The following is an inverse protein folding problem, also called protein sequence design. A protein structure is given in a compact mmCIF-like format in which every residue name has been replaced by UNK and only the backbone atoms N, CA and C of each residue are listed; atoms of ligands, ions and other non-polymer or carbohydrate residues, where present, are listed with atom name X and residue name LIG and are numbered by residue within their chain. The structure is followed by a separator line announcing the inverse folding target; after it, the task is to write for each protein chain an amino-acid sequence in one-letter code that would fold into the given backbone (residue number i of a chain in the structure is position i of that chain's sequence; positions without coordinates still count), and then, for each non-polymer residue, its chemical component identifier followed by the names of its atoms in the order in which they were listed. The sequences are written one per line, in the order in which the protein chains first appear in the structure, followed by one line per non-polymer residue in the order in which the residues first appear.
data_IF_323500539470
#
_entry.id   IF_323500539470
#
_cell.length_a   1.000
_cell.length_b   1.000
_cell.length_c   1.000
_cell.angle_alpha   90.00
_cell.angle_beta   90.00
_cell.angle_gamma   90.00
#
_symmetry.space_group_name_H-M   'P 1'
#
loop_
_entity.id
_entity.type
_entity.pdbx_description
1 polymer ?
#
# COMPACT_ATOMS: atom_id res chain seq x y z
N UNK A 1 12.93 17.87 -7.72
CA UNK A 1 12.26 17.69 -6.39
C UNK A 1 11.38 18.83 -6.39
N UNK A 2 10.06 18.54 -6.02
CA UNK A 2 9.13 19.36 -5.91
C UNK A 2 8.72 20.34 -4.72
N UNK A 3 9.73 21.47 -4.37
CA UNK A 3 9.65 21.99 -3.28
C UNK A 3 8.07 22.08 -2.16
N UNK A 4 7.57 23.05 -3.04
CA UNK A 4 5.90 23.40 -2.73
C UNK A 4 5.30 22.31 -1.90
N UNK A 5 5.52 21.05 -2.44
CA UNK A 5 4.63 19.90 -2.23
C UNK A 5 5.35 19.22 -0.65
N UNK A 6 6.96 19.03 -0.73
CA UNK A 6 7.66 18.68 0.45
C UNK A 6 7.23 19.90 1.43
N UNK A 7 6.89 21.20 1.34
CA UNK A 7 7.14 21.86 1.81
C UNK A 7 5.23 21.56 2.41
N UNK A 8 4.14 21.34 1.94
CA UNK A 8 2.78 21.42 1.91
C UNK A 8 2.59 20.62 2.89
N UNK A 9 3.44 18.90 2.80
CA UNK A 9 3.74 17.86 3.63
C UNK A 9 3.83 17.93 5.51
N UNK A 10 5.08 18.49 5.14
CA UNK A 10 5.61 19.04 6.26
C UNK A 10 5.35 20.13 7.05
N UNK A 11 4.26 20.83 6.37
CA UNK A 11 3.40 21.85 7.62
C UNK A 11 2.34 21.24 7.83
N UNK A 12 2.14 20.23 7.42
CA UNK A 12 0.86 19.22 7.53
C UNK A 12 0.99 18.48 8.99
N UNK A 13 -0.29 18.63 9.74
CA UNK A 13 -0.30 18.10 11.61
C UNK A 13 -1.74 17.45 11.26
N UNK A 14 -1.50 16.58 12.30
CA UNK A 14 -2.30 15.64 12.61
C UNK A 14 -1.94 15.04 14.41
N UNK A 15 -3.20 14.19 14.45
CA UNK A 15 -2.90 13.46 15.95
C UNK A 15 -3.31 11.79 15.13
N UNK A 16 -2.13 11.35 16.13
CA UNK A 16 -1.48 9.76 16.07
C UNK A 16 -3.08 9.10 16.66
N UNK A 17 -2.83 8.05 16.70
CA UNK A 17 -3.85 7.06 18.12
C UNK A 17 -4.16 7.35 19.50
N UNK A 18 -2.84 8.02 19.64
CA UNK A 18 -2.66 8.14 21.48
C UNK A 18 -3.29 9.82 21.59
N UNK A 19 -3.29 10.63 20.26
CA UNK A 19 -3.65 11.66 20.73
C UNK A 19 -3.00 12.56 20.70
N UNK A 20 -1.67 12.21 20.10
CA UNK A 20 -0.08 12.87 20.14
C UNK A 20 -0.66 13.88 18.78
N UNK A 21 -0.16 15.12 18.89
CA UNK A 21 0.32 15.96 17.39
C UNK A 21 1.45 15.34 16.34
N UNK A 22 1.64 15.20 15.74
CA UNK A 22 2.50 14.83 14.37
C UNK A 22 2.64 15.24 13.59
N UNK A 23 4.20 15.11 12.76
CA UNK A 23 4.08 16.13 11.64
C UNK A 23 4.81 14.64 10.78
N UNK A 24 5.27 14.99 9.85
CA UNK A 24 6.61 14.23 8.76
C UNK A 24 7.73 15.14 9.76
N UNK A 25 8.36 13.91 9.66
CA UNK A 25 9.73 14.26 10.04
C UNK A 25 10.80 13.96 9.60
N UNK A 26 10.61 12.88 8.54
CA UNK A 26 12.09 12.24 7.95
C UNK A 26 11.49 12.04 6.20
N UNK A 27 12.26 11.47 5.63
CA UNK A 27 12.09 11.21 4.20
C UNK A 27 12.94 9.66 4.24
N UNK A 28 12.33 8.76 3.13
CA UNK A 28 12.82 7.74 2.74
C UNK A 28 13.03 7.52 1.26
N UNK A 29 13.88 7.29 0.97
CA UNK A 29 14.29 6.85 -1.01
C UNK A 29 14.15 5.63 -1.13
N UNK A 30 12.88 5.44 -1.81
CA UNK A 30 13.50 3.88 -2.61
C UNK A 30 13.71 3.97 -3.45
N UNK A 31 14.17 2.72 -4.34
CA UNK A 31 14.54 2.62 -5.38
C UNK A 31 13.92 1.14 -5.88
N UNK A 32 13.64 0.92 -7.46
CA UNK A 32 13.52 0.18 -7.92
C UNK A 32 14.08 0.31 -9.01
N UNK A 33 13.74 -1.02 -9.99
CA UNK A 33 14.28 -1.41 -10.91
C UNK A 33 14.08 -0.37 -12.30
N UNK A 34 14.89 -0.50 -13.13
CA UNK A 34 14.79 0.55 -14.50
C UNK A 34 15.13 2.04 -13.95
N UNK A 35 15.52 2.12 -12.55
CA UNK A 35 15.69 3.84 -12.91
C UNK A 35 15.12 4.21 -11.62
N UNK A 36 13.98 3.61 -10.99
CA UNK A 36 13.07 4.23 -10.53
C UNK A 36 13.32 4.90 -9.41
N UNK A 37 13.19 6.15 -8.68
CA UNK A 37 13.68 6.62 -7.74
C UNK A 37 12.48 7.60 -6.73
N UNK A 38 11.60 6.72 -5.72
CA UNK A 38 10.44 6.98 -5.25
C UNK A 38 11.20 7.68 -3.76
N UNK A 39 10.30 8.63 -3.39
CA UNK A 39 10.83 9.23 -2.65
C UNK A 39 9.23 9.74 -1.94
N UNK A 40 9.43 9.14 -0.24
CA UNK A 40 8.35 9.70 1.09
C UNK A 40 8.56 10.88 1.65
N UNK A 41 7.87 11.27 2.38
CA UNK A 41 7.74 12.21 3.61
C UNK A 41 7.12 10.80 4.43
N UNK A 42 7.89 10.81 5.61
CA UNK A 42 7.39 10.03 6.77
C UNK A 42 7.13 10.42 8.11
N UNK A 43 6.60 9.84 9.04
CA UNK A 43 5.94 10.70 9.96
C UNK A 43 5.38 9.75 10.92
N UNK A 44 4.79 9.74 12.20
CA UNK A 44 4.06 8.63 12.66
C UNK A 44 2.74 8.21 12.27
N UNK A 45 2.63 6.94 11.67
CA UNK A 45 1.15 6.51 11.21
C UNK A 45 1.05 6.93 9.64
N UNK A 46 2.24 7.68 9.10
CA UNK A 46 2.30 8.10 8.10
C UNK A 46 3.56 7.66 6.69
N UNK A 47 3.09 7.57 5.71
CA UNK A 47 3.93 7.42 4.98
C UNK A 47 2.93 7.96 3.38
N UNK A 48 3.85 9.14 2.99
CA UNK A 48 3.51 9.77 2.11
C UNK A 48 4.08 10.13 0.94
N UNK A 49 4.27 9.66 -0.49
CA UNK A 49 4.82 9.39 -1.83
C UNK A 49 5.26 11.68 -1.73
N UNK A 50 6.33 11.55 -2.14
CA UNK A 50 6.30 13.51 -2.70
C UNK A 50 6.52 13.31 -3.85
N UNK A 51 7.68 12.27 -4.35
CA UNK A 51 7.22 12.41 -5.93
C UNK A 51 8.04 10.84 -6.74
N UNK A 52 7.96 10.71 -7.76
CA UNK A 52 8.44 9.87 -8.52
C UNK A 52 10.28 10.22 -9.46
N UNK A 53 10.86 9.61 -9.18
CA UNK A 53 12.14 10.04 -10.90
C UNK A 53 12.78 9.42 -11.20
N UNK A 54 13.39 9.75 -12.06
CA UNK A 54 13.84 8.22 -13.18
C UNK A 54 15.48 9.01 -13.23
N UNK A 55 16.19 7.90 -12.79
CA UNK A 55 17.83 8.21 -12.91
C UNK A 55 18.16 7.67 -14.11
N UNK A 56 19.03 7.91 -15.16
CA UNK A 56 19.62 7.39 -15.87
C UNK A 56 21.19 5.77 -15.26
N UNK A 57 21.02 5.20 -15.64
CA UNK A 57 22.08 4.16 -16.00
C UNK A 57 23.48 5.41 -15.89
N UNK A 58 24.30 5.19 -14.53
CA UNK A 58 25.33 5.89 -14.55
C UNK A 58 26.54 4.35 -14.05
N UNK A 59 27.81 4.26 -14.87
CA UNK A 59 28.67 3.62 -14.53
C UNK A 59 29.57 4.30 -13.27
N UNK A 60 28.82 3.72 -12.01
CA UNK A 60 30.01 4.14 -11.06
C UNK A 60 30.96 2.86 -10.36
N UNK A 61 32.45 3.20 -9.94
CA UNK A 61 33.47 2.17 -9.58
C UNK A 61 32.95 1.80 -8.72
N UNK A 62 33.10 0.38 -8.15
CA UNK A 62 32.98 -0.26 -6.50
C UNK A 62 33.93 0.61 -5.39
N UNK A 63 35.02 1.06 -5.89
CA UNK A 63 35.71 2.03 -4.74
C UNK A 63 35.02 3.08 -4.56
N UNK A 64 33.77 3.86 -5.41
CA UNK A 64 33.16 4.91 -4.57
C UNK A 64 31.82 4.52 -4.08
N UNK A 65 31.13 3.50 -3.87
CA UNK A 65 30.38 2.47 -3.14
C UNK A 65 31.28 2.27 -2.08
N UNK A 66 31.55 1.46 -1.74
CA UNK A 66 32.76 0.66 -0.71
C UNK A 66 34.25 1.47 -1.18
N UNK A 67 34.83 2.35 -0.88
CA UNK A 67 36.15 2.26 -1.17
C UNK A 67 37.54 1.08 -0.69
N UNK A 68 37.06 0.24 0.13
CA UNK A 68 37.96 -1.02 0.44
C UNK A 68 37.55 -1.90 -0.18
N UNK A 69 36.52 -2.21 -0.73
CA UNK A 69 36.05 -3.43 -1.54
C UNK A 69 37.31 -4.31 -2.10
N UNK A 70 37.27 -5.63 -1.75
CA UNK A 70 37.85 -6.28 -2.21
C UNK A 70 37.92 -6.99 -3.41
N UNK A 71 36.42 -7.05 -3.75
CA UNK A 71 35.43 -8.16 -5.22
C UNK A 71 35.36 -6.90 -5.68
N UNK A 72 34.70 -7.54 -6.76
CA UNK A 72 34.32 -6.37 -8.29
C UNK A 72 33.00 -6.26 -7.47
N UNK A 73 31.82 -4.90 -8.66
CA UNK A 73 30.97 -4.89 -8.62
C UNK A 73 30.10 -6.67 -8.53
N UNK A 74 30.39 -6.87 -9.90
CA UNK A 74 29.36 -8.18 -10.40
C UNK A 74 30.00 -9.40 -8.88
N UNK A 75 31.05 -9.79 -8.58
CA UNK A 75 31.13 -10.36 -7.57
C UNK A 75 30.32 -10.38 -6.21
N UNK A 76 30.12 -8.79 -5.84
CA UNK A 76 28.86 -8.60 -4.86
C UNK A 76 27.56 -8.55 -5.35
N UNK A 77 27.07 -8.13 -6.24
CA UNK A 77 25.82 -8.26 -6.30
C UNK A 77 25.55 -9.89 -6.66
N UNK A 78 26.15 -10.59 -7.46
CA UNK A 78 26.21 -12.23 -7.41
C UNK A 78 26.15 -12.96 -5.96
N UNK A 79 27.29 -12.68 -5.07
CA UNK A 79 27.07 -12.81 -3.71
C UNK A 79 25.94 -12.14 -3.06
N UNK A 80 25.11 -11.33 -3.32
CA UNK A 80 24.27 -10.90 -2.38
C UNK A 80 22.76 -11.11 -2.96
N UNK A 81 22.68 -11.60 -4.28
CA UNK A 81 21.21 -12.28 -4.93
C UNK A 81 21.37 -13.89 -4.24
N UNK A 82 23.01 -14.44 -4.42
CA UNK A 82 23.26 -16.13 -3.80
C UNK A 82 23.06 -16.47 -2.65
N UNK A 83 23.32 -15.32 -1.75
CA UNK A 83 22.48 -15.72 0.01
C UNK A 83 20.61 -15.31 -0.38
N UNK A 84 20.42 -14.98 -1.15
CA UNK A 84 18.63 -15.16 -0.91
C UNK A 84 18.26 -16.31 -2.39
N UNK A 85 18.47 -17.85 -2.18
CA UNK A 85 18.14 -18.63 -3.01
C UNK A 85 16.58 -18.45 -3.76
N UNK A 86 15.48 -17.80 -3.07
CA UNK A 86 14.36 -18.07 -3.30
C UNK A 86 14.16 -17.07 -4.68
N UNK A 87 15.24 -15.30 -4.04
CA UNK A 87 15.18 -14.35 -5.08
C UNK A 87 15.73 -14.82 -6.49
N UNK A 88 17.38 -15.57 -6.34
CA UNK A 88 18.36 -16.31 -7.15
C UNK A 88 17.26 -16.91 -8.36
N UNK A 89 16.55 -17.64 -7.88
CA UNK A 89 15.63 -18.50 -8.78
C UNK A 89 14.76 -18.28 -9.39
N UNK A 90 14.29 -17.23 -8.84
CA UNK A 90 12.67 -16.63 -9.48
C UNK A 90 13.36 -15.31 -10.60
N UNK A 91 14.22 -15.05 -10.03
CA UNK A 91 15.19 -13.98 -11.17
C UNK A 91 15.42 -14.82 -12.65
N UNK A 92 16.18 -15.78 -12.12
CA UNK A 92 16.74 -16.64 -13.14
C UNK A 92 16.10 -17.46 -14.18
N UNK A 93 14.41 -17.65 -13.64
CA UNK A 93 13.71 -18.22 -14.01
C UNK A 93 12.85 -17.55 -14.99
N UNK A 94 12.36 -15.89 -14.40
CA UNK A 94 11.54 -15.21 -14.77
C UNK A 94 11.75 -13.53 -15.44
N UNK A 95 12.84 -13.55 -14.60
CA UNK A 95 13.67 -12.09 -15.29
C UNK A 95 13.25 -11.04 -14.17
N UNK A 96 13.50 -9.41 -14.28
CA UNK A 96 12.97 -8.57 -13.93
C UNK A 96 11.60 -8.26 -14.28
N UNK A 97 10.30 -7.60 -13.49
CA UNK A 97 9.19 -8.01 -13.76
C UNK A 97 8.99 -6.83 -15.12
N UNK A 98 8.35 -6.45 -15.59
CA UNK A 98 7.98 -5.32 -16.72
C UNK A 98 8.11 -4.19 -15.86
N UNK A 99 8.62 -3.00 -16.34
CA UNK A 99 9.21 -1.85 -16.21
C UNK A 99 7.48 -1.40 -15.06
N UNK A 100 6.42 -1.63 -16.21
CA UNK A 100 5.06 -1.06 -16.25
C UNK A 100 4.39 -1.48 -14.66
N UNK A 101 5.05 -2.47 -14.05
CA UNK A 101 4.66 -3.14 -12.38
C UNK A 101 4.73 -1.67 -11.30
N UNK A 102 5.50 -1.71 -11.85
CA UNK A 102 6.03 -0.14 -10.78
C UNK A 102 5.43 0.92 -10.59
N UNK A 103 4.96 1.18 -12.45
CA UNK A 103 4.21 2.54 -12.84
C UNK A 103 2.90 2.42 -12.32
N UNK A 104 2.33 1.24 -12.25
CA UNK A 104 0.97 0.44 -12.09
C UNK A 104 0.57 0.53 -10.48
N UNK A 105 1.69 0.11 -9.89
CA UNK A 105 1.30 0.71 -8.51
C UNK A 105 1.07 1.88 -8.07
N UNK A 106 1.25 3.05 -8.89
CA UNK A 106 1.09 4.28 -8.84
C UNK A 106 0.02 4.99 -9.11
N UNK A 107 -0.90 4.13 -9.48
CA UNK A 107 -2.15 4.39 -10.34
C UNK A 107 -3.25 4.68 -8.95
N UNK A 108 -3.63 5.84 -9.21
CA UNK A 108 -4.83 6.38 -8.60
C UNK A 108 -6.32 6.09 -8.52
N UNK A 109 -6.80 5.44 -7.37
CA UNK A 109 -8.37 5.05 -7.75
C UNK A 109 -9.12 5.77 -6.36
N UNK A 110 -10.58 6.74 -6.89
CA UNK A 110 -11.35 7.07 -5.97
C UNK A 110 -12.23 6.41 -4.86
N UNK A 111 -12.01 5.70 -3.64
CA UNK A 111 -12.56 5.41 -3.13
C UNK A 111 -12.68 4.94 -1.81
N UNK A 112 -13.61 4.58 -1.18
CA UNK A 112 -13.90 4.32 0.16
C UNK A 112 -13.30 2.92 1.07
N UNK A 113 -12.68 2.76 2.26
CA UNK A 113 -12.94 1.20 2.63
C UNK A 113 -13.87 1.25 3.53
N UNK A 114 -14.70 0.16 3.56
CA UNK A 114 -16.06 0.10 4.34
C UNK A 114 -16.11 -1.51 4.96
N UNK A 115 -16.01 -1.04 6.14
CA UNK A 115 -16.32 -2.76 7.05
C UNK A 115 -17.60 -2.62 7.67
N UNK A 116 -17.93 -3.60 7.01
CA UNK A 116 -19.85 -4.37 6.85
C UNK A 116 -19.64 -5.42 8.22
N UNK A 117 -19.77 -5.00 9.29
CA UNK A 117 -19.57 -5.86 10.49
C UNK A 117 -20.70 -6.33 10.97
N UNK A 118 -20.57 -7.83 11.03
CA UNK A 118 -22.31 -8.28 11.77
C UNK A 118 -22.71 -8.34 12.99
N UNK A 119 -22.07 -7.86 14.38
CA UNK A 119 -21.81 -7.70 15.54
C UNK A 119 -22.71 -6.44 16.14
N UNK A 120 -23.30 -6.44 17.37
CA UNK A 120 -23.55 -5.61 18.01
C UNK A 120 -22.44 -4.72 18.54
N UNK A 121 -23.23 -3.91 19.14
CA UNK A 121 -21.82 -2.58 19.63
C UNK A 121 -20.44 -2.63 19.28
N UNK A 122 -20.54 -2.45 17.96
CA UNK A 122 -19.29 -1.85 17.26
C UNK A 122 -19.18 -0.58 17.62
N UNK A 123 -17.70 -0.35 17.46
CA UNK A 123 -16.74 0.68 17.51
C UNK A 123 -15.66 0.87 16.93
N UNK A 124 -15.45 0.66 15.84
CA UNK A 124 -14.38 1.11 15.01
C UNK A 124 -12.97 1.63 15.15
N UNK A 125 -12.04 0.85 15.66
CA UNK A 125 -10.73 1.88 16.39
C UNK A 125 -9.78 2.19 15.83
N UNK A 126 -9.60 1.15 14.33
CA UNK A 126 -8.33 1.79 13.73
C UNK A 126 -8.19 1.16 12.36
N UNK A 127 -8.37 2.14 11.24
CA UNK A 127 -8.14 0.72 10.05
C UNK A 127 -6.46 1.50 9.41
N UNK A 128 -5.70 0.40 9.31
CA UNK A 128 -3.99 0.71 8.83
C UNK A 128 -3.97 0.20 7.10
N UNK A 129 -3.64 1.24 6.66
CA UNK A 129 -3.59 0.33 5.01
C UNK A 129 -2.05 0.52 4.71
N UNK A 130 -1.56 -0.45 3.72
CA UNK A 130 -0.61 -0.15 3.18
C UNK A 130 -0.84 -0.21 1.84
N UNK A 131 -0.03 0.47 0.72
CA UNK A 131 -0.76 0.51 -0.81
C UNK A 131 0.89 -0.33 -1.63
N UNK A 132 0.50 -0.21 -2.98
CA UNK A 132 1.70 -1.01 -3.66
C UNK A 132 2.51 0.20 -3.78
N UNK A 133 2.50 0.93 -3.81
CA UNK A 133 3.08 2.29 -3.88
C UNK A 133 4.72 3.13 -2.90
N UNK A 134 3.91 1.40 -1.61
CA UNK A 134 4.96 2.43 -0.40
C UNK A 134 4.15 3.42 0.22
N UNK A 135 3.20 3.68 -0.33
CA UNK A 135 2.72 4.75 1.09
C UNK A 135 1.70 3.67 2.05
N UNK A 136 1.69 4.36 3.53
CA UNK A 136 1.30 3.42 4.07
C UNK A 136 0.39 4.96 5.00
N UNK A 137 -0.69 4.71 5.82
CA UNK A 137 -1.46 5.70 6.35
C UNK A 137 -2.74 4.89 7.68
N UNK A 138 -2.34 5.13 8.56
CA UNK A 138 -2.90 4.54 9.71
C UNK A 138 -4.51 5.39 9.75
N UNK A 139 -5.74 5.40 8.85
CA UNK A 139 -6.62 6.40 9.05
C UNK A 139 -7.67 6.00 10.31
N UNK A 140 -7.48 7.48 10.70
CA UNK A 140 -8.88 7.60 12.25
C UNK A 140 -9.85 8.67 11.08
N UNK A 141 -10.75 8.12 11.94
CA UNK A 141 -12.37 8.59 11.18
C UNK A 141 -12.23 9.57 10.18
N UNK A 142 -11.87 10.93 10.52
CA UNK A 142 -11.91 11.74 9.24
C UNK A 142 -11.46 12.00 8.16
N UNK A 143 -10.46 10.59 8.01
CA UNK A 143 -10.00 10.40 6.34
C UNK A 143 -10.28 9.18 5.83
N UNK A 144 -11.31 7.95 6.17
CA UNK A 144 -11.79 7.30 5.44
C UNK A 144 -12.39 7.84 4.20
N UNK A 145 -12.74 8.93 4.05
CA UNK A 145 -13.01 9.86 2.96
C UNK A 145 -12.59 9.62 1.37
N UNK A 146 -10.98 9.20 1.02
CA UNK A 146 -10.46 9.40 0.14
C UNK A 146 -9.25 8.15 0.40
N UNK A 147 -9.36 7.11 -0.40
CA UNK A 147 -8.40 6.19 -0.55
C UNK A 147 -7.76 5.76 -2.24
N UNK A 148 -6.31 6.65 -2.44
CA UNK A 148 -6.09 6.87 -3.48
C UNK A 148 -5.10 6.02 -4.07
N UNK A 149 -4.75 4.37 -3.71
CA UNK A 149 -4.19 3.77 -4.43
C UNK A 149 -4.59 2.16 -4.31
N UNK A 150 -4.05 0.88 -4.96
CA UNK A 150 -4.76 -0.07 -4.95
C UNK A 150 -3.90 -0.75 -3.57
N UNK A 151 -4.80 -1.46 -3.10
CA UNK A 151 -4.40 -1.91 -1.69
C UNK A 151 -3.70 -3.14 -1.49
N UNK A 152 -2.15 -3.30 -0.77
CA UNK A 152 -1.43 -3.86 -0.77
C UNK A 152 -1.85 -4.61 0.69
N UNK A 153 -1.93 -4.38 1.49
CA UNK A 153 -2.24 -5.14 3.22
C UNK A 153 -2.98 -3.84 3.28
N UNK A 154 -4.18 -4.89 4.43
CA UNK A 154 -5.43 -4.10 5.30
C UNK A 154 -5.38 -4.20 6.30
N UNK A 155 -5.35 -3.77 7.19
CA UNK A 155 -5.67 -4.23 9.02
C UNK A 155 -6.70 -3.33 9.65
N UNK A 156 -7.81 -3.42 10.05
CA UNK A 156 -8.98 -3.21 11.03
C UNK A 156 -8.92 -3.55 12.11
N UNK A 157 -9.09 -3.23 13.54
CA UNK A 157 -9.62 -2.97 14.35
C UNK A 157 -10.85 -2.32 15.01
N UNK A 158 -10.96 -2.87 15.72
CA UNK A 158 -12.69 -3.25 16.26
C UNK A 158 -12.98 -3.35 17.84
N UNK A 159 -13.94 -2.57 18.60
CA UNK A 159 -14.58 -3.28 20.00
C UNK A 159 -15.62 -4.02 19.64
N UNK A 160 -16.34 -5.06 20.11
CA UNK A 160 -17.45 -5.48 19.96
C UNK A 160 -18.23 -5.66 21.31
N UNK A 161 -18.20 -4.43 22.19
CA UNK A 161 -18.69 -4.56 23.89
C UNK A 161 -17.37 -4.73 24.12
N UNK A 162 -17.25 -5.67 25.18
CA UNK A 162 -15.93 -6.34 25.90
C UNK A 162 -14.46 -6.12 25.32
N UNK A 163 -14.80 -7.16 24.22
CA UNK A 163 -13.64 -7.90 23.03
C UNK A 163 -13.18 -6.96 21.94
N UNK A 164 -12.21 -7.01 21.99
CA UNK A 164 -11.35 -6.44 21.03
C UNK A 164 -10.74 -7.14 20.11
N UNK A 165 -11.29 -6.67 18.90
CA UNK A 165 -10.52 -7.57 17.53
C UNK A 165 -9.78 -6.87 16.76
N UNK A 166 -9.17 -7.34 15.62
CA UNK A 166 -8.57 -7.40 14.93
C UNK A 166 -8.31 -8.19 13.23
N UNK A 167 -8.59 -7.62 12.22
CA UNK A 167 -8.53 -8.47 11.17
C UNK A 167 -7.32 -7.66 10.47
N UNK A 168 -6.19 -8.46 9.81
CA UNK A 168 -5.21 -8.25 8.51
C UNK A 168 -5.86 -8.98 7.45
N UNK A 169 -5.53 -8.42 6.48
CA UNK A 169 -5.46 -8.39 4.70
C UNK A 169 -4.29 -8.49 4.56
N UNK A 170 -3.65 -9.17 4.14
CA UNK A 170 -2.31 -9.23 2.88
C UNK A 170 -3.45 -10.09 1.55
N UNK A 171 -3.17 -8.80 0.35
CA UNK A 171 -3.75 -9.27 -1.26
C UNK A 171 -3.00 -10.07 -1.84
N UNK A 172 -3.55 -10.76 -2.68
CA UNK A 172 -2.64 -10.98 -3.93
C UNK A 172 -2.55 -9.95 -4.71
N UNK A 173 -1.25 -9.85 -5.32
CA UNK A 173 -1.63 -8.59 -6.04
C UNK A 173 -1.74 -8.32 -7.97
N UNK A 174 -1.41 -9.44 -8.19
CA UNK A 174 -2.22 -9.66 -10.15
C UNK A 174 -3.61 -9.79 -9.92
N UNK A 175 -3.94 -10.49 -8.39
CA UNK A 175 -5.12 -9.99 -8.54
C UNK A 175 -5.95 -8.84 -8.49
N UNK A 176 -5.64 -8.48 -7.32
CA UNK A 176 -6.50 -7.08 -6.70
C UNK A 176 -6.13 -6.34 -7.56
N UNK A 177 -4.59 -5.71 -8.18
CA UNK A 177 -4.48 -4.60 -9.25
C UNK A 177 -5.44 -5.14 -10.47
N UNK A 178 -5.80 -6.21 -10.93
CA UNK A 178 -6.87 -6.70 -12.02
C UNK A 178 -7.77 -6.21 -11.59
N UNK A 179 -8.69 -6.34 -10.58
CA UNK A 179 -9.48 -6.12 -9.50
C UNK A 179 -10.02 -4.19 -10.06
N UNK A 180 -9.15 -3.76 -9.22
CA UNK A 180 -9.03 -2.26 -9.31
C UNK A 180 -9.29 -1.89 -10.96
N UNK A 181 -7.98 -2.32 -12.18
CA UNK A 181 -8.08 -1.97 -13.09
C UNK A 181 -9.91 -1.97 -13.83
N UNK A 182 -10.04 -3.57 -13.69
CA UNK A 182 -11.59 -4.01 -14.51
C UNK A 182 -12.82 -2.96 -13.80
N UNK A 183 -12.50 -2.71 -12.72
CA UNK A 183 -13.50 -1.97 -11.80
C UNK A 183 -13.62 -0.50 -12.75
N UNK A 184 -12.78 -0.11 -12.28
CA UNK A 184 -12.77 1.38 -11.83
C UNK A 184 -12.27 1.79 -13.64
N UNK A 185 -11.48 1.10 -14.18
CA UNK A 185 -10.82 1.58 -15.74
C UNK A 185 -9.54 1.20 -15.42
N UNK A 186 -9.03 1.35 -17.32
CA UNK A 186 -7.50 1.60 -17.43
C UNK A 186 -6.71 3.26 -17.67
N UNK A 187 -7.96 4.41 -17.90
CA UNK A 187 -7.83 5.53 -17.73
C UNK A 187 -6.97 6.25 -16.62
N UNK A 188 -6.87 5.55 -15.48
CA UNK A 188 -6.66 6.32 -14.45
C UNK A 188 -4.99 6.76 -13.89
N UNK A 189 -5.27 8.15 -13.58
CA UNK A 189 -4.42 9.07 -13.67
C UNK A 189 -2.96 8.40 -13.12
N UNK A 190 -1.70 8.44 -13.43
CA UNK A 190 -0.44 8.21 -11.97
C UNK A 190 -0.17 9.78 -11.98
N UNK A 191 0.72 9.73 -10.41
CA UNK A 191 0.41 11.00 -9.92
C UNK A 191 1.00 11.66 -10.58
N UNK A 192 2.31 11.47 -11.22
CA UNK A 192 2.88 12.76 -12.04
C UNK A 192 2.83 13.71 -12.89
N UNK A 193 1.66 13.55 -13.22
CA UNK A 193 0.57 14.31 -13.78
C UNK A 193 -0.26 15.46 -12.91
N UNK A 194 -0.33 15.65 -11.70
CA UNK A 194 -0.93 16.80 -10.94
C UNK A 194 -0.35 17.23 -9.84
N UNK A 195 0.69 18.03 -10.07
CA UNK A 195 1.55 19.12 -9.59
C UNK A 195 0.12 19.98 -9.45
N UNK A 196 -1.11 19.51 -9.94
CA UNK A 196 -1.91 20.81 -9.71
C UNK A 196 -2.97 20.53 -9.22
N UNK A 197 -3.44 20.52 -8.00
CA UNK A 197 -4.42 20.57 -6.99
C UNK A 197 -6.03 20.88 -7.57
N UNK A 198 -6.01 21.71 -8.77
CA UNK A 198 -6.82 22.30 -9.61
C UNK A 198 -7.47 21.05 -10.47
N UNK A 199 -6.37 20.04 -10.94
CA UNK A 199 -6.50 19.12 -11.89
C UNK A 199 -7.12 17.85 -11.24
N UNK A 200 -6.61 17.68 -10.12
CA UNK A 200 -7.64 17.14 -8.95
C UNK A 200 -9.07 16.95 -8.50
N UNK A 201 -8.87 18.06 -8.09
CA UNK A 201 -10.57 19.27 -8.21
C UNK A 201 -11.16 19.28 -9.47
N UNK A 202 -10.77 19.22 -10.61
CA UNK A 202 -11.42 19.16 -11.38
C UNK A 202 -11.66 18.07 -12.46
N UNK A 203 -11.01 16.62 -11.99
CA UNK A 203 -10.85 15.31 -11.91
C UNK A 203 -12.26 15.22 -11.81
N UNK A 204 -11.95 14.83 -10.13
CA UNK A 204 -12.44 14.26 -9.06
C UNK A 204 -13.52 14.83 -8.34
N UNK A 205 -13.82 16.52 -8.44
CA UNK A 205 -14.70 17.29 -7.87
C UNK A 205 -16.25 17.44 -8.82
N UNK A 206 -15.28 16.90 -10.20
CA UNK A 206 -16.56 17.11 -11.08
C UNK A 206 -17.52 15.63 -11.51
N UNK A 207 -16.95 14.77 -10.90
CA UNK A 207 -17.27 13.22 -10.83
C UNK A 207 -16.87 13.00 -12.04
N UNK A 208 -15.97 13.29 -12.98
CA UNK A 208 -15.82 12.21 -14.18
C UNK A 208 -14.63 10.99 -13.79
N UNK A 209 -14.49 11.29 -12.88
CA UNK A 209 -13.94 9.51 -12.20
C UNK A 209 -14.95 8.52 -11.27
N UNK A 210 -14.97 7.37 -11.61
CA UNK A 210 -16.30 7.38 -11.06
C UNK A 210 -15.47 6.54 -9.35
N UNK A 211 -16.49 7.12 -8.22
CA UNK A 211 -16.38 6.51 -7.31
C UNK A 211 -16.59 5.55 -6.71
N UNK A 212 -15.53 4.34 -6.01
CA UNK A 212 -15.98 3.36 -5.58
C UNK A 212 -16.23 2.90 -3.78
N UNK A 213 -16.53 1.75 -4.00
CA UNK A 213 -16.16 1.23 -2.35
C UNK A 213 -15.63 -0.05 -2.30
N UNK A 214 -14.77 -0.14 -1.39
CA UNK A 214 -13.84 -1.24 -1.23
C UNK A 214 -14.19 -2.20 -0.05
N UNK A 215 -15.78 -2.93 0.00
CA UNK A 215 -16.41 -3.54 1.57
C UNK A 215 -15.79 -4.39 1.76
N UNK A 216 -15.83 -4.50 2.90
CA UNK A 216 -15.22 -6.03 3.40
C UNK A 216 -16.33 -6.49 4.66
N UNK A 217 -16.82 -7.95 4.16
CA UNK A 217 -17.87 -8.35 4.88
C UNK A 217 -17.40 -9.30 6.40
N UNK A 218 -17.80 -8.97 7.75
CA UNK A 218 -16.83 -9.48 8.29
C UNK A 218 -18.65 -10.10 9.43
N UNK A 219 -18.27 -11.54 10.19
CA UNK A 219 -19.33 -12.17 10.12
C UNK A 219 -19.37 -12.13 11.91
N UNK A 220 -20.58 -12.34 12.42
CA UNK A 220 -20.68 -12.46 13.65
C UNK A 220 -19.59 -12.71 14.72
N UNK A 221 -18.70 -13.61 14.29
CA UNK A 221 -17.23 -14.45 15.03
C UNK A 221 -16.11 -13.49 14.65
N UNK A 222 -16.29 -11.88 13.95
CA UNK A 222 -15.22 -11.50 13.48
C UNK A 222 -14.25 -12.05 12.52
N UNK A 223 -14.95 -13.31 12.08
CA UNK A 223 -14.19 -13.65 10.50
C UNK A 223 -14.31 -12.77 9.24
N UNK A 224 -13.97 -12.64 8.64
CA UNK A 224 -14.47 -12.15 6.98
C UNK A 224 -15.16 -13.31 6.23
N UNK A 225 -15.77 -12.68 5.59
CA UNK A 225 -16.80 -13.56 4.92
C UNK A 225 -16.68 -13.09 3.28
N UNK A 226 -16.35 -12.01 3.05
CA UNK A 226 -15.82 -11.46 1.34
C UNK A 226 -15.45 -10.33 1.91
N UNK A 227 -14.68 -10.09 0.47
CA UNK A 227 -14.03 -8.66 0.26
C UNK A 227 -15.11 -8.24 -1.05
N UNK A 228 -15.47 -7.03 -1.30
CA UNK A 228 -16.18 -6.37 -2.93
C UNK A 228 -15.32 -5.49 -2.96
N UNK A 229 -15.18 -4.81 -4.25
CA UNK A 229 -15.28 -3.44 -4.88
C UNK A 229 -15.99 -2.90 -6.05
N UNK A 230 -16.64 -2.05 -5.70
CA UNK A 230 -17.64 -1.29 -6.22
C UNK A 230 -17.41 -0.63 -6.75
N UNK A 231 -18.49 0.47 -7.88
CA UNK A 231 -18.32 1.56 -8.73
C UNK A 231 -19.72 1.68 -9.04
N UNK A 232 -20.26 2.83 -9.52
CA UNK A 232 -21.30 3.26 -10.33
C UNK A 232 -20.83 2.20 -12.27
N UNK A 233 -19.93 1.85 -12.42
CA UNK A 233 -19.42 0.96 -13.54
C UNK A 233 -19.78 -0.35 -13.48
N UNK A 234 -19.49 -0.99 -12.17
CA UNK A 234 -19.30 -2.79 -12.14
C UNK A 234 -18.86 -2.55 -11.15
N UNK A 235 -18.72 -4.19 -10.56
CA UNK A 235 -18.67 -4.92 -8.98
C UNK A 235 -17.93 -5.61 -9.31
N UNK A 236 -17.12 -6.40 -8.26
CA UNK A 236 -16.38 -7.22 -8.28
C UNK A 236 -16.29 -8.13 -6.81
N UNK A 237 -16.41 -9.02 -6.41
CA UNK A 237 -15.40 -10.05 -5.39
C UNK A 237 -14.46 -10.47 -5.29
N UNK A 238 -13.58 -9.94 -4.78
CA UNK A 238 -12.29 -10.80 -4.11
C UNK A 238 -12.82 -12.16 -3.76
N UNK A 239 -11.92 -13.00 -4.50
CA UNK A 239 -11.73 -14.60 -3.61
C UNK A 239 -11.11 -14.34 -2.54
N UNK A 240 -11.55 -15.34 -1.12
CA UNK A 240 -11.04 -15.49 -0.18
C UNK A 240 -9.58 -15.96 -0.27
N UNK A 241 -9.87 -16.85 -1.28
CA UNK A 241 -8.19 -17.98 -1.82
C UNK A 241 -6.90 -16.92 -2.00
N UNK A 242 -7.72 -15.85 -2.54
CA UNK A 242 -6.76 -14.72 -3.26
C UNK A 242 -6.34 -13.13 -2.21
N UNK A 243 -6.07 -13.74 -0.91
CA UNK A 243 -5.79 -13.11 0.35
C UNK A 243 -6.16 -14.10 1.42
N UNK A 244 -4.26 -13.45 1.94
CA UNK A 244 -4.10 -14.08 3.73
C UNK A 244 -4.67 -13.02 4.16
N UNK A 245 -5.44 -14.05 5.15
CA UNK A 245 -6.06 -13.09 6.21
C UNK A 245 -5.67 -13.98 7.81
N UNK A 246 -5.62 -12.62 8.73
CA UNK A 246 -5.36 -13.18 10.15
C UNK A 246 -6.53 -12.21 11.38
N UNK A 247 -7.45 -13.62 11.54
CA UNK A 247 -8.33 -12.72 12.75
C UNK A 247 -7.73 -12.75 14.17
N UNK A 248 -7.67 -11.42 15.05
CA UNK A 248 -7.15 -11.81 16.76
C UNK A 248 -8.60 -10.85 17.00
N UNK A 249 -8.81 -12.43 18.19
CA UNK A 249 -9.53 -11.56 19.63
C UNK A 249 -9.19 -11.62 20.93
N UNK A 250 -9.09 -10.49 21.35
CA UNK A 250 -8.56 -10.34 22.75
C UNK A 250 -7.06 -10.82 22.56
N UNK A 251 -6.06 -10.20 21.98
CA UNK A 251 -4.61 -11.00 21.54
C UNK A 251 -4.57 -12.46 21.50
N UNK A 252 -5.69 -13.03 20.53
CA UNK A 252 -5.32 -14.29 20.57
C UNK A 252 -5.81 -14.94 19.47
N UNK A 253 -4.86 -15.25 18.75
CA UNK A 253 -4.92 -15.57 17.09
C UNK A 253 -6.42 -16.63 17.37
N UNK A 254 -7.82 -16.10 16.37
CA UNK A 254 -8.95 -17.05 16.22
C UNK A 254 -9.04 -17.35 14.76
N UNK A 255 -8.29 -16.94 13.71
CA UNK A 255 -8.42 -17.59 12.86
C UNK A 255 -7.03 -17.08 11.82
N UNK A 256 -6.89 -17.59 10.61
CA UNK A 256 -5.74 -17.62 9.90
C UNK A 256 -6.26 -18.68 8.65
N UNK A 257 -5.67 -18.12 7.31
CA UNK A 257 -6.34 -18.95 5.98
C UNK A 257 -5.53 -19.81 5.61
N UNK A 258 -6.07 -21.09 4.97
CA UNK A 258 -4.89 -21.58 4.47
C UNK A 258 -4.07 -21.63 3.46
N UNK A 259 -4.08 -20.54 3.00
CA UNK A 259 -2.70 -20.21 2.04
C UNK A 259 -1.92 -18.83 2.98
N UNK A 260 -2.19 -18.75 4.48
CA UNK A 260 -1.20 -18.23 4.97
C UNK A 260 0.15 -18.31 4.64
N UNK A 261 0.98 -17.51 4.99
CA UNK A 261 2.60 -17.43 4.75
C UNK A 261 2.89 -16.42 5.64
N UNK A 262 3.72 -16.85 6.64
CA UNK A 262 4.90 -16.04 7.53
C UNK A 262 5.43 -15.17 6.67
N UNK A 263 5.85 -15.69 5.72
CA UNK A 263 7.20 -14.61 5.15
C UNK A 263 6.41 -13.30 4.68
N UNK A 264 5.38 -13.29 4.16
CA UNK A 264 4.53 -12.38 3.39
C UNK A 264 4.37 -11.28 3.78
N UNK A 265 4.15 -11.58 5.63
CA UNK A 265 3.82 -10.86 6.58
C UNK A 265 4.78 -9.78 7.12
N UNK A 266 6.74 -9.96 7.39
CA UNK A 266 8.02 -9.72 7.25
C UNK A 266 8.55 -8.94 6.32
N UNK A 267 7.94 -7.36 6.27
CA UNK A 267 8.13 -6.78 5.85
C UNK A 267 8.12 -5.26 5.34
N UNK A 268 6.53 -4.88 6.49
CA UNK A 268 5.51 -4.18 6.47
C UNK A 268 6.19 -3.38 7.93
#
# INVERSE_FOLDING_TARGET
MPKNRLQSLFDTVWMNVRKIEQRYDGLVVGMAPYGMIQIWAVGDGRVTEVCCLHGAEVPVKMSEFRPRAIISQDEYVKSTIEDEPSVYENLKKNGLPDSLLFENYRKRFNYHIVPEIEMEDVDLTQIAVHYFNGEYDVILWERLKENLYSLQALYISWTAGKDQYEVRFVFDEQMILSAFEKVFGSDYPQRDDFDVVELYEKLYGEGKLPKGDFTIHIDNEGKPTGVSLKTEKGEMSVPTDKMQILVIKNDKLIYESSNYNESDWWGY
#
